data_IF_102237567995
#
_entry.id   IF_102237567995
#
_cell.length_a   1.000
_cell.length_b   1.000
_cell.length_c   1.000
_cell.angle_alpha   90.00
_cell.angle_beta   90.00
_cell.angle_gamma   90.00
#
_symmetry.space_group_name_H-M   'P 1'
#
loop_
_entity.id
_entity.type
_entity.pdbx_description
1 polymer ?
#
# COMPACT_ATOMS: atom_id res chain seq x y z
N UNK A 1 0.79 -8.38 6.14
CA UNK A 1 -0.32 -8.26 6.11
C UNK A 1 -1.64 -7.92 4.83
N UNK A 2 -2.02 -8.66 4.68
CA UNK A 2 -2.85 -8.96 2.97
C UNK A 2 -3.37 -7.55 2.36
N UNK A 3 -3.41 -7.95 1.22
CA UNK A 3 -3.28 -6.14 0.69
C UNK A 3 -4.83 -5.91 0.70
N UNK A 4 -5.57 -6.58 0.59
CA UNK A 4 -7.17 -6.57 1.37
C UNK A 4 -7.73 -5.67 2.39
N UNK A 5 -6.39 -6.12 3.81
CA UNK A 5 -6.58 -5.00 4.76
C UNK A 5 -5.73 -3.87 4.52
N UNK A 6 -4.46 -3.56 3.70
CA UNK A 6 -4.08 -2.44 3.62
C UNK A 6 -4.75 -1.35 2.89
N UNK A 7 -5.58 -2.09 1.62
CA UNK A 7 -6.49 -1.56 0.91
C UNK A 7 -7.63 -0.66 1.86
N UNK A 8 -8.20 -1.29 2.77
CA UNK A 8 -9.17 -0.86 3.53
C UNK A 8 -8.68 0.03 4.40
N UNK A 9 -7.88 0.02 5.34
CA UNK A 9 -7.32 1.27 5.73
C UNK A 9 -6.73 2.33 4.85
N UNK A 10 -6.29 2.55 3.55
CA UNK A 10 -6.38 3.48 3.15
C UNK A 10 -7.55 3.70 2.21
N UNK A 11 -8.89 2.77 2.24
CA UNK A 11 -10.05 3.46 1.68
C UNK A 11 -9.94 3.33 0.26
N UNK A 12 -9.05 2.76 -0.31
CA UNK A 12 -9.14 2.41 -1.62
C UNK A 12 -9.12 0.57 -2.01
N UNK A 13 -9.49 0.76 -3.66
CA UNK A 13 -10.08 -0.43 -4.24
C UNK A 13 -9.04 -1.64 -3.89
N UNK A 14 -8.84 -2.81 -3.36
CA UNK A 14 -7.53 -3.72 -3.54
C UNK A 14 -6.73 -3.78 -4.72
N UNK A 15 -7.69 -3.92 -6.23
CA UNK A 15 -7.11 -4.21 -7.29
C UNK A 15 -6.04 -2.71 -7.63
N UNK A 16 -6.36 -2.21 -7.16
CA UNK A 16 -6.13 -0.93 -7.06
C UNK A 16 -4.59 -0.43 -6.81
N UNK A 17 -4.43 -0.97 -5.43
CA UNK A 17 -3.83 -0.97 -4.63
C UNK A 17 -2.27 -1.77 -5.08
N UNK A 18 -2.95 -3.41 -5.70
CA UNK A 18 -2.08 -4.12 -6.46
C UNK A 18 -1.53 -3.45 -7.79
N UNK A 19 -2.41 -2.65 -8.66
CA UNK A 19 -1.10 -1.91 -9.77
C UNK A 19 -0.33 -1.13 -9.26
N UNK A 20 -1.04 -0.46 -8.40
CA UNK A 20 0.23 0.51 -7.88
C UNK A 20 1.32 -0.07 -7.27
N UNK A 21 1.47 -1.21 -6.49
CA UNK A 21 2.27 -1.78 -6.37
C UNK A 21 3.35 -2.23 -6.91
N UNK A 22 2.67 -2.81 -7.75
CA UNK A 22 3.12 -3.50 -9.33
C UNK A 22 3.95 -2.16 -9.91
N UNK A 23 3.90 -0.88 -9.90
CA UNK A 23 4.11 0.21 -10.00
C UNK A 23 5.47 0.99 -9.45
N UNK A 24 5.52 0.60 -8.06
CA UNK A 24 6.17 0.72 -7.54
C UNK A 24 6.05 2.14 -6.53
N UNK A 25 4.41 2.14 -6.87
CA UNK A 25 4.38 3.93 -6.18
C UNK A 25 4.19 4.12 -5.13
N UNK A 26 4.40 3.01 -4.04
CA UNK A 26 4.41 3.12 -2.36
C UNK A 26 5.41 2.98 -1.93
N UNK A 27 5.86 3.36 -0.47
CA UNK A 27 7.08 2.39 0.15
C UNK A 27 6.98 1.58 0.95
N UNK A 28 5.02 1.72 1.32
CA UNK A 28 4.80 0.23 2.06
C UNK A 28 4.62 -1.35 2.46
N UNK A 29 5.22 -1.26 0.61
CA UNK A 29 4.97 -2.64 0.44
C UNK A 29 5.57 -3.18 -0.95
N UNK A 30 5.77 -4.28 -1.60
CA UNK A 30 6.09 -4.50 -3.24
C UNK A 30 5.52 -5.38 -3.62
N UNK A 31 5.79 -5.57 -5.11
CA UNK A 31 4.96 -6.87 -5.47
C UNK A 31 6.44 -7.35 -6.12
N UNK A 32 6.30 -8.67 -6.05
CA UNK A 32 7.08 -9.22 -6.70
C UNK A 32 6.52 -10.69 -7.60
N UNK A 33 7.12 -10.52 -8.95
CA UNK A 33 6.25 -11.25 -9.84
C UNK A 33 6.95 -12.27 -9.99
N UNK A 34 6.37 -13.92 -9.47
CA UNK A 34 6.93 -14.82 -9.23
C UNK A 34 6.80 -15.77 -10.64
N UNK A 35 5.88 -15.44 -11.52
CA UNK A 35 5.75 -16.39 -12.54
C UNK A 35 5.38 -14.93 -13.79
N UNK A 36 5.20 -15.42 -14.80
CA UNK A 36 5.05 -14.90 -16.10
C UNK A 36 3.71 -14.06 -15.83
N UNK A 37 2.78 -14.29 -15.38
CA UNK A 37 1.62 -13.38 -15.00
C UNK A 37 0.83 -13.43 -13.25
N UNK A 38 1.72 -13.73 -12.48
CA UNK A 38 1.48 -14.20 -11.25
C UNK A 38 2.49 -12.82 -10.22
N UNK A 39 1.80 -12.49 -9.33
CA UNK A 39 2.64 -11.43 -8.49
C UNK A 39 2.11 -12.04 -6.94
N UNK A 40 3.16 -11.95 -6.23
CA UNK A 40 3.31 -11.86 -4.85
C UNK A 40 3.01 -10.71 -4.16
N UNK A 41 2.51 -10.15 -3.37
CA UNK A 41 2.21 -8.97 -2.70
C UNK A 41 2.86 -8.96 -1.19
N UNK A 42 3.80 -7.97 -0.37
CA UNK A 42 3.93 -7.96 0.45
C UNK A 42 4.06 -6.76 1.11
N UNK A 43 2.95 -6.28 1.92
CA UNK A 43 2.82 -5.33 2.85
C UNK A 43 3.52 -5.27 4.10
N UNK A 44 4.28 -4.40 4.24
CA UNK A 44 5.49 -3.67 5.40
C UNK A 44 4.30 -3.13 6.52
N UNK A 45 3.81 -3.85 7.61
CA UNK A 45 2.66 -3.35 8.40
C UNK A 45 3.51 -1.66 9.09
N UNK A 46 4.45 -1.53 9.75
CA UNK A 46 5.10 -0.61 10.14
C UNK A 46 5.10 0.40 9.40
N UNK A 47 5.68 0.27 8.42
CA UNK A 47 5.55 1.67 6.97
C UNK A 47 4.18 2.01 6.58
N UNK A 48 3.33 0.76 6.68
CA UNK A 48 1.75 1.36 6.55
C UNK A 48 1.64 2.14 7.51
N UNK A 49 1.43 2.21 8.96
CA UNK A 49 1.67 2.64 9.53
C UNK A 49 1.72 4.19 9.79
N UNK A 50 3.39 4.16 9.31
CA UNK A 50 3.76 5.52 9.22
C UNK A 50 3.33 6.14 8.39
N UNK A 51 3.25 5.56 7.17
CA UNK A 51 2.77 6.29 5.98
C UNK A 51 1.57 7.05 6.23
N UNK A 52 0.45 5.69 7.03
CA UNK A 52 -0.96 6.67 7.33
C UNK A 52 -0.86 8.07 8.12
N UNK A 53 0.33 7.40 9.22
CA UNK A 53 0.33 9.05 9.98
C UNK A 53 0.52 10.65 9.72
N UNK A 54 1.77 9.96 8.83
CA UNK A 54 2.45 10.64 7.87
C UNK A 54 1.19 12.00 7.02
N UNK A 55 -0.12 11.06 6.53
CA UNK A 55 -1.49 11.62 5.92
C UNK A 55 -1.87 12.47 6.85
N UNK A 56 -1.98 11.53 7.74
CA UNK A 56 -2.86 12.28 8.90
C UNK A 56 -2.37 13.57 9.09
N UNK A 57 -0.93 13.23 9.52
CA UNK A 57 -0.31 14.94 10.10
C UNK A 57 -0.32 15.78 8.88
N UNK A 58 -0.12 15.21 7.31
CA UNK A 58 -0.07 16.36 6.58
C UNK A 58 -1.59 17.21 6.78
N UNK A 59 -2.25 16.24 6.68
CA UNK A 59 -3.84 16.84 6.54
C UNK A 59 -4.23 17.54 7.63
N UNK A 60 -4.05 17.63 8.38
CA UNK A 60 -4.00 18.23 9.63
C UNK A 60 -2.98 19.33 9.69
N UNK A 61 -1.97 19.50 9.25
CA UNK A 61 -1.20 20.69 9.27
C UNK A 61 -1.62 21.96 8.08
N UNK A 62 -2.18 21.34 7.03
CA UNK A 62 -2.68 22.09 5.84
C UNK A 62 -4.13 22.34 5.86
N UNK A 63 -5.32 21.93 7.08
CA UNK A 63 -5.85 22.54 7.06
C UNK A 63 -5.71 23.34 8.52
#
# INVERSE_FOLDING_TARGET
>A
MLVSEAAKKLDMNPQTLRLALQQGLFPFGVAVKTSENRYTYKIFASRLEKYLEGTDYETNHNS
#
